data_IF_873703073574
#
_entry.id   IF_873703073574
#
_cell.length_a   1.000
_cell.length_b   1.000
_cell.length_c   1.000
_cell.angle_alpha   90.00
_cell.angle_beta   90.00
_cell.angle_gamma   90.00
#
_symmetry.space_group_name_H-M   'P 1'
#
loop_
_entity.id
_entity.type
_entity.pdbx_description
1 polymer ?
#
# COMPACT_ATOMS: atom_id res chain seq x y z
N UNK A 1 -16.61 -14.54 -20.38
CA UNK A 1 -17.51 -14.27 -18.93
C UNK A 1 -17.49 -13.27 -18.67
N UNK A 2 -16.35 -12.44 -17.85
CA UNK A 2 -15.82 -11.37 -17.41
C UNK A 2 -16.48 -9.86 -18.43
N UNK A 3 -16.35 -10.20 -19.33
CA UNK A 3 -16.93 -9.36 -20.47
C UNK A 3 -18.77 -8.92 -19.99
N UNK A 4 -18.96 -10.09 -19.58
CA UNK A 4 -21.21 -10.19 -19.71
C UNK A 4 -21.34 -9.11 -18.69
N UNK A 5 -20.16 -9.64 -17.53
CA UNK A 5 -20.93 -8.96 -16.47
C UNK A 5 -20.67 -7.49 -16.01
N UNK A 6 -19.94 -7.09 -16.88
CA UNK A 6 -19.91 -5.43 -17.03
C UNK A 6 -21.35 -5.04 -17.56
N UNK A 7 -21.52 -5.39 -18.12
CA UNK A 7 -22.58 -4.81 -19.38
C UNK A 7 -24.30 -4.75 -18.14
N UNK A 8 -24.48 -6.35 -17.34
CA UNK A 8 -25.37 -6.29 -16.85
C UNK A 8 -25.49 -5.83 -15.29
N UNK A 9 -24.53 -5.42 -14.78
CA UNK A 9 -24.48 -5.29 -13.33
C UNK A 9 -23.39 -3.68 -13.09
N UNK A 10 -23.92 -2.43 -12.60
CA UNK A 10 -23.34 -1.15 -12.84
C UNK A 10 -22.18 -1.39 -11.92
N UNK A 11 -21.00 -1.60 -12.34
CA UNK A 11 -19.83 -1.89 -11.95
C UNK A 11 -19.24 0.00 -10.76
N UNK A 12 -19.26 0.13 -9.28
CA UNK A 12 -19.24 0.77 -8.71
C UNK A 12 -17.87 0.89 -7.75
N UNK A 13 -17.21 -0.32 -7.74
CA UNK A 13 -15.93 -0.37 -7.30
C UNK A 13 -15.42 -2.19 -7.64
N UNK A 14 -13.98 -1.99 -8.03
CA UNK A 14 -13.46 -3.62 -8.42
C UNK A 14 -14.04 -4.41 -7.61
N UNK A 15 -13.73 -4.38 -5.93
CA UNK A 15 -14.69 -5.20 -5.18
C UNK A 15 -16.07 -5.98 -5.45
N UNK A 16 -16.83 -4.78 -5.60
CA UNK A 16 -18.09 -5.33 -6.24
C UNK A 16 -17.89 -5.99 -7.43
N UNK A 17 -17.13 -5.83 -8.70
CA UNK A 17 -17.05 -6.61 -9.63
C UNK A 17 -16.67 -7.86 -8.98
N UNK A 18 -15.50 -8.19 -8.43
CA UNK A 18 -14.95 -8.96 -7.76
C UNK A 18 -16.15 -10.21 -7.07
N UNK A 19 -17.11 -9.83 -6.53
CA UNK A 19 -18.01 -10.19 -5.60
C UNK A 19 -19.10 -10.93 -6.58
N UNK A 20 -19.74 -10.51 -7.51
CA UNK A 20 -20.53 -10.33 -8.61
C UNK A 20 -19.78 -11.64 -9.38
N UNK A 21 -18.59 -12.01 -10.01
CA UNK A 21 -17.83 -13.11 -10.31
C UNK A 21 -17.83 -14.21 -9.60
N UNK A 22 -17.73 -13.72 -8.33
CA UNK A 22 -17.41 -15.66 -7.87
C UNK A 22 -19.22 -15.59 -7.30
N UNK A 23 -20.23 -14.37 -6.92
CA UNK A 23 -21.62 -15.04 -7.00
C UNK A 23 -21.66 -15.88 -8.32
N UNK A 24 -21.75 -15.58 -9.17
CA UNK A 24 -22.11 -16.27 -10.77
C UNK A 24 -21.95 -17.47 -10.96
N UNK A 25 -20.33 -18.03 -10.58
CA UNK A 25 -19.67 -19.32 -10.89
C UNK A 25 -20.57 -19.93 -9.93
N UNK A 26 -20.36 -19.60 -8.19
CA UNK A 26 -20.96 -20.61 -7.58
C UNK A 26 -22.70 -20.44 -7.85
N UNK A 27 -23.40 -19.71 -8.28
CA UNK A 27 -24.64 -19.76 -8.29
C UNK A 27 -25.17 -20.70 -9.43
N UNK A 28 -24.49 -20.37 -10.39
CA UNK A 28 -24.85 -21.30 -12.04
C UNK A 28 -24.16 -22.71 -12.30
N UNK A 29 -23.09 -23.08 -11.15
CA UNK A 29 -22.42 -24.49 -11.25
C UNK A 29 -22.42 -25.10 -10.29
N UNK A 30 -23.17 -26.15 -9.81
CA UNK A 30 -23.14 -27.02 -8.61
C UNK A 30 -22.01 -27.34 -8.20
N UNK A 31 -21.09 -27.49 -9.04
CA UNK A 31 -19.99 -28.93 -8.52
C UNK A 31 -18.63 -27.75 -8.33
N UNK A 32 -19.55 -26.39 -8.69
CA UNK A 32 -17.72 -25.00 -8.44
C UNK A 32 -17.74 -24.91 -6.13
N UNK A 33 -16.76 -25.44 -5.87
CA UNK A 33 -17.29 -25.64 -4.19
C UNK A 33 -16.04 -24.14 -4.00
N UNK A 34 -15.54 -23.22 -4.33
CA UNK A 34 -14.68 -22.42 -4.46
C UNK A 34 -14.27 -20.97 -5.94
N UNK A 35 -14.24 -19.87 -5.37
CA UNK A 35 -14.46 -19.17 -6.29
C UNK A 35 -13.32 -18.11 -5.87
N UNK A 36 -12.35 -17.48 -6.34
CA UNK A 36 -11.08 -16.49 -6.04
C UNK A 36 -10.98 -15.80 -7.23
N UNK A 37 -10.91 -14.48 -7.19
CA UNK A 37 -11.07 -13.49 -8.06
C UNK A 37 -10.35 -12.52 -7.66
N UNK A 38 -8.72 -12.15 -8.64
CA UNK A 38 -8.16 -10.89 -8.65
C UNK A 38 -8.32 -9.74 -9.60
N UNK A 39 -8.40 -8.60 -9.07
CA UNK A 39 -8.81 -7.14 -10.07
C UNK A 39 -7.96 -6.16 -9.26
N UNK A 40 -7.51 -5.72 -10.60
CA UNK A 40 -6.18 -4.44 -10.44
C UNK A 40 -6.88 -3.33 -11.57
N UNK A 41 -6.81 -2.52 -10.26
CA UNK A 41 -7.50 -1.42 -11.69
C UNK A 41 -6.34 -0.56 -12.25
N UNK A 42 -6.80 -0.46 -13.28
CA UNK A 42 -5.89 0.66 -14.47
C UNK A 42 -5.59 1.94 -13.69
N UNK A 43 -4.89 2.73 -13.28
CA UNK A 43 -5.03 4.05 -12.50
C UNK A 43 -4.71 5.31 -13.48
N UNK A 44 -6.06 5.19 -14.21
CA UNK A 44 -6.38 6.43 -14.98
C UNK A 44 -6.76 7.74 -14.12
N UNK A 45 -6.46 8.60 -14.39
CA UNK A 45 -6.80 9.89 -13.46
C UNK A 45 -7.73 11.14 -14.94
N UNK A 46 -8.67 11.31 -14.89
CA UNK A 46 -9.72 12.83 -15.58
C UNK A 46 -8.39 13.87 -15.62
N UNK A 47 -7.86 14.07 -17.04
CA UNK A 47 -6.97 15.31 -16.76
C UNK A 47 -7.78 16.56 -16.62
N UNK A 48 -7.23 17.31 -15.30
CA UNK A 48 -7.65 18.22 -15.21
C UNK A 48 -6.41 19.61 -15.28
N UNK A 49 -7.10 21.06 -15.66
CA UNK A 49 -6.40 22.51 -15.67
C UNK A 49 -7.28 22.91 -15.04
N UNK A 50 -6.33 23.89 -14.42
CA UNK A 50 -6.94 25.19 -13.44
C UNK A 50 -7.83 24.80 -12.62
N UNK A 51 -8.51 23.50 -12.17
CA UNK A 51 -9.69 22.90 -11.59
C UNK A 51 -10.67 22.61 -12.03
N UNK A 52 -10.23 22.26 -13.38
CA UNK A 52 -11.35 22.10 -14.75
C UNK A 52 -10.72 20.38 -14.98
N UNK A 53 -11.99 19.63 -15.27
CA UNK A 53 -11.63 18.45 -15.41
C UNK A 53 -12.22 18.26 -16.42
N UNK A 54 -11.48 17.18 -17.33
CA UNK A 54 -11.88 16.98 -19.15
C UNK A 54 -12.63 16.10 -19.36
N UNK A 55 -13.95 16.32 -20.06
CA UNK A 55 -15.12 15.64 -20.06
C UNK A 55 -15.04 14.08 -20.44
N UNK A 56 -13.44 13.94 -21.55
CA UNK A 56 -13.51 12.58 -21.85
C UNK A 56 -12.05 12.24 -22.16
N UNK A 57 -10.89 13.14 -21.46
CA UNK A 57 -9.77 12.74 -21.44
C UNK A 57 -8.91 12.55 -20.06
N UNK A 58 -8.15 11.39 -20.28
CA UNK A 58 -7.47 10.35 -19.22
C UNK A 58 -5.91 10.69 -19.31
N UNK A 59 -5.12 10.29 -18.32
CA UNK A 59 -3.90 10.27 -18.09
C UNK A 59 -3.19 9.37 -17.33
N UNK A 60 -2.41 8.24 -17.63
CA UNK A 60 -2.16 7.29 -17.04
C UNK A 60 -1.96 8.08 -15.64
N UNK A 61 -1.86 7.59 -14.78
CA UNK A 61 -1.28 8.46 -13.09
C UNK A 61 -0.71 7.27 -12.27
N UNK A 62 0.16 6.61 -12.09
CA UNK A 62 0.73 5.39 -11.28
C UNK A 62 1.25 6.13 -9.76
N UNK A 63 -0.18 6.69 -9.20
CA UNK A 63 0.26 6.96 -7.70
C UNK A 63 -0.14 6.56 -6.69
N UNK A 64 0.12 5.37 -6.99
CA UNK A 64 -0.58 4.30 -5.79
C UNK A 64 -1.75 3.06 -6.69
N UNK A 65 -1.78 2.31 -7.05
CA UNK A 65 -3.17 1.33 -7.94
C UNK A 65 -3.66 0.59 -6.77
N UNK A 66 -4.79 0.77 -7.01
CA UNK A 66 -5.91 0.09 -6.35
C UNK A 66 -5.94 -1.22 -6.55
N UNK A 67 -5.82 -2.15 -5.78
CA UNK A 67 -6.79 -3.79 -6.03
C UNK A 67 -7.20 -4.55 -5.36
N UNK A 68 -7.90 -5.47 -5.58
CA UNK A 68 -8.88 -6.26 -4.87
C UNK A 68 -8.81 -7.64 -5.05
N UNK A 69 -8.82 -8.19 -3.89
CA UNK A 69 -8.76 -9.92 -4.06
C UNK A 69 -10.24 -10.79 -3.10
N UNK A 70 -11.10 -10.98 -3.87
CA UNK A 70 -12.73 -11.63 -3.62
C UNK A 70 -12.37 -13.19 -3.49
N UNK A 71 -12.63 -14.30 -2.34
CA UNK A 71 -12.42 -14.93 -2.28
C UNK A 71 -13.81 -15.76 -1.53
N UNK A 72 -14.37 -16.59 -2.64
CA UNK A 72 -15.94 -17.44 -1.67
C UNK A 72 -16.08 -18.78 -1.55
N UNK A 73 -16.46 -19.58 -0.73
CA UNK A 73 -16.71 -20.95 -0.66
C UNK A 73 -18.13 -20.99 -0.79
N UNK A 74 -18.47 -21.98 -1.26
CA UNK A 74 -20.21 -22.90 -1.61
C UNK A 74 -20.48 -22.48 -0.35
N UNK A 75 -21.95 -21.22 -0.36
CA UNK A 75 -22.58 -21.12 0.55
C UNK A 75 -21.78 -20.87 2.27
N UNK A 76 -20.44 -20.00 2.22
CA UNK A 76 -19.93 -19.32 2.66
C UNK A 76 -20.26 -17.98 2.50
N UNK A 77 -20.08 -17.01 3.13
CA UNK A 77 -19.63 -15.19 2.76
C UNK A 77 -18.66 -14.97 2.10
N UNK A 78 -18.63 -14.20 1.07
CA UNK A 78 -17.59 -13.88 0.92
C UNK A 78 -16.04 -12.79 1.89
N UNK A 79 -14.99 -13.42 1.46
CA UNK A 79 -13.52 -12.48 1.66
C UNK A 79 -13.17 -11.64 1.12
N UNK A 80 -12.73 -10.27 1.56
CA UNK A 80 -12.49 -9.11 0.40
C UNK A 80 -11.11 -8.58 1.11
N UNK A 81 -10.30 -8.49 0.13
CA UNK A 81 -9.27 -7.67 0.40
C UNK A 81 -9.40 -6.27 -0.06
N UNK A 82 -9.26 -5.61 -0.53
CA UNK A 82 -8.34 -4.33 -1.19
C UNK A 82 -6.99 -4.06 -0.32
N UNK A 83 -6.46 -3.40 -1.54
CA UNK A 83 -5.09 -3.05 -1.49
C UNK A 83 -4.48 -1.69 -1.98
N UNK A 84 -3.07 -0.89 -1.91
CA UNK A 84 -2.67 -0.32 -2.39
C UNK A 84 -1.48 -1.13 -2.94
N UNK A 85 -0.42 -1.52 -4.09
CA UNK A 85 0.87 -1.32 -5.06
C UNK A 85 1.24 -0.53 -5.68
N UNK A 86 2.37 -0.53 -5.63
CA UNK A 86 3.23 0.39 -6.83
C UNK A 86 2.92 1.63 -6.62
N UNK A 87 2.90 2.35 -5.13
CA UNK A 87 2.38 3.40 -4.71
C UNK A 87 4.39 3.93 -4.54
N UNK A 88 4.85 4.47 -5.28
CA UNK A 88 6.93 4.82 -5.45
C UNK A 88 6.63 6.35 -4.52
N UNK A 89 7.61 6.16 -2.86
CA UNK A 89 7.39 7.38 -2.16
C UNK A 89 9.15 7.41 -2.08
N UNK A 90 9.24 8.87 -1.65
CA UNK A 90 11.22 9.36 -1.64
C UNK A 90 10.92 10.54 -0.63
N UNK A 91 11.50 10.66 0.70
CA UNK A 91 11.52 11.67 1.71
C UNK A 91 12.99 11.70 1.42
N UNK A 92 13.81 13.01 1.11
CA UNK A 92 15.31 13.33 1.47
C UNK A 92 16.01 12.99 2.58
N UNK A 93 15.10 13.56 3.60
CA UNK A 93 15.49 13.50 5.28
C UNK A 93 14.06 12.92 6.76
N UNK A 94 14.65 12.98 8.02
CA UNK A 94 13.29 13.02 8.82
C UNK A 94 13.64 11.33 8.96
N UNK A 95 14.96 10.76 8.39
CA UNK A 95 14.80 9.10 8.99
C UNK A 95 16.01 9.02 9.05
N UNK A 96 16.24 8.24 10.01
CA UNK A 96 17.54 7.77 10.39
C UNK A 96 17.65 6.35 11.18
N UNK A 97 18.21 5.43 11.17
CA UNK A 97 18.46 4.16 11.63
C UNK A 97 19.89 4.02 12.49
N UNK A 98 19.83 4.11 13.86
CA UNK A 98 20.75 3.74 14.69
C UNK A 98 20.63 2.74 16.34
N UNK A 99 21.25 2.29 17.07
CA UNK A 99 21.20 1.52 17.85
C UNK A 99 20.88 0.11 17.52
N UNK A 100 21.03 -0.69 16.33
CA UNK A 100 21.08 -1.86 16.21
C UNK A 100 22.26 -2.43 16.76
N UNK A 101 21.78 -3.72 16.37
CA UNK A 101 22.94 -5.15 17.05
C UNK A 101 24.49 -4.68 16.05
N UNK A 102 25.37 -4.90 16.44
CA UNK A 102 26.56 -4.76 15.72
C UNK A 102 27.39 -6.21 16.17
N UNK A 103 27.54 -6.79 15.34
CA UNK A 103 28.65 -8.00 15.10
C UNK A 103 29.77 -7.46 14.46
N UNK A 104 30.25 -9.17 13.90
CA UNK A 104 31.82 -8.93 13.58
C UNK A 104 31.34 -8.96 11.72
N UNK A 105 30.23 -9.02 11.26
CA UNK A 105 29.72 -8.63 9.73
C UNK A 105 29.30 -7.26 9.61
N UNK A 106 28.79 -6.82 10.76
CA UNK A 106 28.31 -4.97 10.58
C UNK A 106 29.30 -4.17 9.61
N UNK A 107 28.97 -3.94 8.79
CA UNK A 107 29.59 -2.55 8.42
C UNK A 107 28.88 -1.38 8.32
N UNK A 108 27.69 -1.62 8.75
CA UNK A 108 26.86 -0.44 8.13
C UNK A 108 27.00 0.97 9.36
N UNK A 109 27.38 1.77 9.13
CA UNK A 109 27.51 3.22 9.72
C UNK A 109 26.26 3.66 10.70
N UNK A 110 25.99 3.74 11.51
CA UNK A 110 24.76 4.38 12.14
C UNK A 110 24.38 5.96 11.74
N UNK A 111 23.41 6.00 11.48
CA UNK A 111 23.01 7.61 10.65
C UNK A 111 21.89 8.23 11.00
N UNK A 112 22.08 9.42 11.65
CA UNK A 112 21.07 9.99 11.94
C UNK A 112 19.89 10.68 10.52
N UNK A 113 20.56 10.90 9.94
CA UNK A 113 19.77 11.51 8.46
C UNK A 113 20.10 10.36 7.58
N UNK A 114 19.04 10.08 6.85
CA UNK A 114 19.10 9.61 5.44
C UNK A 114 18.15 9.85 4.56
N UNK A 115 18.39 9.15 3.08
CA UNK A 115 16.96 9.25 2.16
C UNK A 115 16.25 7.80 3.26
N UNK A 116 14.58 8.06 2.63
CA UNK A 116 13.94 6.83 2.84
C UNK A 116 12.89 6.91 2.06
N UNK A 117 13.16 5.62 0.85
CA UNK A 117 12.79 5.45 -0.55
C UNK A 117 11.76 4.04 -0.29
N UNK A 118 10.44 3.91 -0.51
CA UNK A 118 10.03 2.67 -0.75
C UNK A 118 8.68 2.68 -1.69
N UNK A 119 8.32 1.65 -1.81
CA UNK A 119 6.98 1.26 -3.31
C UNK A 119 6.43 0.57 -2.14
N UNK A 120 5.26 1.45 -1.63
CA UNK A 120 4.18 0.09 -1.25
C UNK A 120 3.38 -0.69 -1.15
N UNK A 121 3.56 -1.46 -0.44
CA UNK A 121 2.40 -2.44 -0.45
C UNK A 121 1.74 -2.56 0.41
N UNK A 122 0.65 -2.34 0.60
CA UNK A 122 -0.56 -2.89 1.46
C UNK A 122 -1.92 -3.78 1.15
N UNK A 123 -2.29 -4.43 2.07
CA UNK A 123 -3.29 -5.45 1.91
C UNK A 123 -4.28 -5.19 2.89
N UNK A 124 -5.32 -5.21 3.05
CA UNK A 124 -6.23 -5.60 4.35
C UNK A 124 -7.81 -6.05 4.12
N UNK A 125 -7.76 -7.21 4.96
CA UNK A 125 -9.51 -7.83 4.72
C UNK A 125 -10.08 -6.40 5.79
N UNK A 126 -11.73 -6.73 4.92
CA UNK A 126 -12.88 -6.26 5.72
C UNK A 126 -13.57 -7.51 6.52
N UNK A 127 -13.91 -6.77 7.77
CA UNK A 127 -14.66 -8.16 8.64
C UNK A 127 -16.24 -7.98 8.53
N UNK A 128 -16.90 -7.03 7.86
CA UNK A 128 -18.07 -7.54 6.80
C UNK A 128 -18.02 -6.35 5.41
N UNK A 129 -18.07 -6.82 4.69
CA UNK A 129 -18.18 -6.30 3.57
C UNK A 129 -19.97 -5.52 3.41
N UNK A 130 -20.79 -5.37 3.98
CA UNK A 130 -22.33 -4.57 3.93
C UNK A 130 -21.61 -2.74 4.38
N UNK A 131 -22.60 -2.66 3.22
CA UNK A 131 -22.41 -0.93 3.76
C UNK A 131 -21.08 -0.54 3.18
N UNK A 132 -19.76 -0.87 2.83
CA UNK A 132 -18.65 -0.56 2.47
C UNK A 132 -18.71 0.53 1.34
N UNK A 133 -18.07 1.57 1.49
CA UNK A 133 -17.48 2.75 0.26
C UNK A 133 -16.05 2.25 0.02
N UNK A 134 -16.01 1.29 -0.91
CA UNK A 134 -14.71 0.40 -1.13
C UNK A 134 -13.54 2.03 -1.71
N UNK A 135 -14.09 2.52 -2.16
CA UNK A 135 -13.35 3.96 -3.07
C UNK A 135 -12.72 4.62 -2.05
N UNK A 136 -14.00 5.06 -1.33
CA UNK A 136 -13.55 6.08 0.23
C UNK A 136 -12.78 5.51 0.57
N UNK A 137 -12.68 4.23 1.01
CA UNK A 137 -11.56 3.36 2.29
C UNK A 137 -10.38 3.51 1.49
N UNK A 138 -10.06 2.83 0.22
CA UNK A 138 -8.62 3.24 -0.20
C UNK A 138 -8.42 4.59 -0.53
N UNK A 139 -9.01 5.70 -1.03
CA UNK A 139 -8.30 7.02 -0.59
C UNK A 139 -8.40 7.26 1.04
N UNK A 140 -8.63 6.79 1.72
CA UNK A 140 -8.82 7.24 2.83
C UNK A 140 -7.32 6.25 3.73
N UNK A 141 -7.29 4.99 3.85
CA UNK A 141 -5.95 4.44 3.60
C UNK A 141 -4.66 5.36 3.00
N UNK A 142 -4.94 5.01 1.35
CA UNK A 142 -4.13 5.97 1.01
C UNK A 142 -3.53 7.18 2.25
N UNK A 143 -3.94 8.19 2.12
CA UNK A 143 -4.09 9.79 2.61
C UNK A 143 -3.13 8.91 4.09
N UNK A 144 -3.68 8.28 5.07
CA UNK A 144 -3.50 7.39 5.61
C UNK A 144 -1.31 6.91 5.59
N UNK A 145 -1.23 6.35 4.33
CA UNK A 145 -0.28 5.77 3.90
C UNK A 145 1.13 7.16 3.88
N UNK A 146 0.27 8.02 2.80
CA UNK A 146 1.08 9.21 2.78
C UNK A 146 1.45 10.07 4.16
N UNK A 147 0.61 10.53 4.94
CA UNK A 147 0.52 11.28 6.35
C UNK A 147 1.50 10.64 7.14
N UNK A 148 1.62 9.26 7.27
CA UNK A 148 2.64 8.64 8.23
C UNK A 148 3.68 8.65 7.84
N UNK A 149 3.85 8.60 6.09
CA UNK A 149 5.46 8.60 5.50
C UNK A 149 6.09 9.74 5.39
N UNK A 150 5.70 11.01 5.06
CA UNK A 150 6.18 12.60 5.11
C UNK A 150 5.58 13.08 6.31
N UNK A 151 5.11 12.61 7.31
CA UNK A 151 4.81 14.01 8.37
C UNK A 151 3.91 15.03 7.76
N UNK A 152 3.86 16.23 8.79
CA UNK A 152 3.43 17.72 8.49
C UNK A 152 4.38 18.48 7.07
N UNK A 153 3.43 19.26 6.26
CA UNK A 153 3.95 19.36 5.12
C UNK A 153 5.49 20.57 5.47
N UNK A 154 5.29 20.97 6.63
CA UNK A 154 5.88 22.18 6.64
C UNK A 154 7.72 21.85 7.03
N UNK A 155 7.13 20.97 7.80
CA UNK A 155 8.09 20.11 8.94
C UNK A 155 8.87 18.67 8.52
N UNK A 156 7.86 17.79 8.05
CA UNK A 156 8.37 16.49 8.19
C UNK A 156 7.99 15.65 9.22
N UNK A 157 7.86 14.48 9.57
CA UNK A 157 8.39 13.65 10.69
C UNK A 157 9.34 12.40 11.09
N UNK A 158 10.22 12.78 11.88
CA UNK A 158 11.51 11.84 11.68
C UNK A 158 11.11 10.56 12.58
N UNK A 159 11.22 9.36 11.34
CA UNK A 159 11.37 8.06 11.31
C UNK A 159 12.56 7.83 11.90
N UNK A 160 12.61 6.30 13.12
CA UNK A 160 13.73 5.67 13.68
C UNK A 160 14.00 4.75 13.05
N UNK A 161 12.66 4.42 12.42
CA UNK A 161 13.08 2.78 11.90
C UNK A 161 11.83 2.54 10.90
N UNK A 162 12.14 1.85 9.71
CA UNK A 162 10.95 1.64 8.76
C UNK A 162 9.92 0.73 9.19
N UNK A 163 10.59 0.11 10.05
CA UNK A 163 9.17 -0.97 11.08
C UNK A 163 8.65 -0.40 11.93
N UNK A 164 9.03 0.88 12.76
CA UNK A 164 8.05 1.96 13.34
C UNK A 164 7.05 2.71 12.16
N UNK A 165 7.60 3.49 11.23
CA UNK A 165 6.51 3.70 10.26
C UNK A 165 5.40 2.90 9.87
N UNK A 166 6.03 1.20 9.15
CA UNK A 166 4.78 0.59 9.29
C UNK A 166 3.86 0.30 9.98
N UNK A 167 4.32 0.01 11.21
CA UNK A 167 3.26 -0.39 12.50
C UNK A 167 2.38 0.88 13.00
N UNK A 168 3.16 2.29 12.80
CA UNK A 168 2.39 3.90 12.81
C UNK A 168 0.89 3.52 11.99
N UNK A 169 1.46 3.15 10.48
CA UNK A 169 0.59 3.21 9.29
C UNK A 169 -0.68 2.41 9.63
N UNK A 170 -0.23 1.19 10.16
CA UNK A 170 -1.17 0.09 10.55
C UNK A 170 -2.16 0.42 11.67
N UNK A 171 -1.90 0.75 13.01
CA UNK A 171 -2.71 1.28 14.25
C UNK A 171 -3.31 2.44 13.71
N UNK A 172 -3.12 3.75 12.77
CA UNK A 172 -3.78 4.67 12.41
C UNK A 172 -4.80 4.09 11.35
N UNK A 173 -4.64 3.57 10.69
CA UNK A 173 -5.76 2.40 9.58
C UNK A 173 -7.04 1.90 10.53
N UNK A 174 -5.94 0.81 11.18
CA UNK A 174 -7.34 -0.07 12.43
C UNK A 174 -8.03 1.38 12.88
N UNK A 175 -7.53 2.16 13.22
CA UNK A 175 -8.27 3.30 14.42
C UNK A 175 -8.90 4.13 13.38
N UNK A 176 -8.54 4.77 12.28
CA UNK A 176 -9.79 5.60 11.43
C UNK A 176 -10.67 4.70 10.73
N UNK A 177 -10.76 3.26 10.62
CA UNK A 177 -11.72 2.70 9.57
C UNK A 177 -12.16 1.28 10.09
N UNK A 178 -12.88 1.61 11.16
CA UNK A 178 -13.38 0.13 11.96
C UNK A 178 -13.68 -1.13 10.81
N UNK A 179 -14.21 -1.05 9.95
CA UNK A 179 -14.77 -1.85 8.92
C UNK A 179 -13.51 -3.22 8.96
N UNK A 180 -12.52 -2.50 8.79
CA UNK A 180 -10.94 -3.21 8.64
C UNK A 180 -10.64 -4.14 9.44
N UNK A 181 -10.66 -5.62 9.61
CA UNK A 181 -10.08 -6.64 10.34
C UNK A 181 -8.59 -6.15 10.80
N UNK A 182 -7.74 -6.59 9.17
CA UNK A 182 -6.43 -7.02 9.35
C UNK A 182 -5.97 -6.06 8.56
N UNK A 183 -4.56 -5.97 8.08
CA UNK A 183 -3.51 -5.28 7.27
C UNK A 183 -2.21 -5.84 7.73
N UNK A 184 -1.83 -6.02 6.08
CA UNK A 184 -1.00 -6.32 5.91
C UNK A 184 -0.09 -5.36 5.16
N UNK A 185 1.25 -5.19 5.40
CA UNK A 185 2.06 -4.07 4.72
C UNK A 185 3.25 -4.97 4.51
N UNK A 186 3.94 -4.35 3.48
CA UNK A 186 5.27 -4.48 2.54
C UNK A 186 5.91 -3.40 2.58
N UNK A 187 6.97 -3.26 3.10
CA UNK A 187 8.19 -1.62 2.68
C UNK A 187 9.26 -2.22 2.07
N UNK A 188 9.26 -2.05 0.99
CA UNK A 188 11.21 -2.40 0.74
C UNK A 188 11.82 -0.97 1.15
N UNK A 189 13.12 -0.96 1.44
CA UNK A 189 13.63 0.39 1.57
C UNK A 189 14.84 0.52 0.77
N UNK A 190 14.80 0.78 -0.32
CA UNK A 190 14.97 1.36 -1.53
C UNK A 190 16.50 2.26 -1.26
N UNK A 191 17.59 2.18 -1.88
CA UNK A 191 18.64 2.61 -1.01
C UNK A 191 19.17 3.66 -1.75
N UNK A 192 19.28 5.08 -1.66
CA UNK A 192 20.08 6.45 -2.22
C UNK A 192 21.15 6.52 -1.50
N UNK A 193 22.67 5.39 -1.76
CA UNK A 193 23.62 5.46 -1.10
C UNK A 193 24.41 7.22 -1.58
N UNK A 194 25.18 7.81 -0.56
CA UNK A 194 26.50 8.40 -0.72
C UNK A 194 27.41 8.22 -1.81
N UNK A 195 27.67 8.94 -2.70
CA UNK A 195 29.07 8.33 -3.69
C UNK A 195 30.17 8.69 -2.73
N UNK A 196 30.88 8.20 -2.25
CA UNK A 196 32.01 8.40 -2.10
C UNK A 196 33.32 9.12 -3.49
N UNK A 197 33.51 10.11 -3.54
CA UNK A 197 34.29 10.56 -4.42
C UNK A 197 35.59 10.93 -3.62
N UNK A 198 36.29 10.49 -2.65
CA UNK A 198 37.60 11.11 -2.14
C UNK A 198 38.62 10.71 -3.03
N UNK A 199 38.52 9.45 -3.64
CA UNK A 199 39.32 9.05 -4.75
C UNK A 199 39.80 9.96 -5.90
N UNK A 200 38.97 10.56 -5.69
CA UNK A 200 38.74 12.22 -6.66
C UNK A 200 40.02 13.68 -6.19
N UNK A 201 39.55 13.36 -4.67
CA UNK A 201 39.74 14.59 -4.36
C UNK A 201 38.72 15.43 -3.67
N UNK A 202 37.60 15.14 -4.11
CA UNK A 202 36.17 15.53 -3.94
C UNK A 202 35.62 15.16 -2.34
N UNK A 203 34.88 15.96 -1.76
CA UNK A 203 33.42 15.68 -0.63
C UNK A 203 32.51 15.82 -1.12
N UNK A 204 31.88 14.72 -1.14
CA UNK A 204 30.40 14.96 -1.75
C UNK A 204 29.61 14.70 0.02
N UNK A 205 28.99 15.71 0.27
CA UNK A 205 27.79 16.45 1.01
C UNK A 205 26.81 15.95 1.18
N UNK A 206 26.77 14.41 0.66
CA UNK A 206 25.47 13.35 0.16
C UNK A 206 24.34 14.39 -0.19
N UNK A 207 25.24 15.17 -1.39
CA UNK A 207 24.40 16.03 -2.74
C UNK A 207 23.97 15.15 -4.06
N UNK A 208 24.99 14.10 -4.15
CA UNK A 208 24.91 13.28 -4.97
C UNK A 208 24.87 11.47 -4.51
N UNK A 209 23.84 10.87 -4.93
CA UNK A 209 23.17 9.87 -4.40
C UNK A 209 23.02 8.96 -5.38
N UNK A 210 23.87 7.28 -5.04
CA UNK A 210 23.27 6.40 -6.30
C UNK A 210 22.22 6.06 -5.60
N UNK A 211 21.03 5.51 -6.67
CA UNK A 211 19.94 4.68 -6.47
C UNK A 211 20.45 3.61 -6.72
N UNK A 212 20.04 2.26 -5.43
CA UNK A 212 20.21 0.81 -5.98
C UNK A 212 18.79 0.83 -6.41
N UNK A 213 18.66 -0.35 -7.67
CA UNK A 213 18.07 -0.83 -7.88
C UNK A 213 17.89 -2.67 -7.04
N UNK A 214 19.08 -3.26 -7.10
CA UNK A 214 19.13 -3.96 -5.85
C UNK A 214 20.46 -4.17 -5.31
N UNK A 215 20.78 -4.60 -3.85
CA UNK A 215 19.87 -5.19 -3.13
C UNK A 215 18.92 -4.01 -2.26
N UNK A 216 17.62 -4.69 -1.70
CA UNK A 216 16.77 -3.43 -1.50
C UNK A 216 16.65 -4.17 0.48
N UNK A 217 16.38 -3.64 1.06
CA UNK A 217 15.87 -4.00 2.39
C UNK A 217 14.41 -4.48 2.45
N UNK A 218 13.69 -5.42 2.96
CA UNK A 218 12.46 -5.83 2.77
C UNK A 218 11.45 -5.40 4.07
N UNK A 219 11.01 -5.05 4.65
CA UNK A 219 10.36 -5.36 5.70
C UNK A 219 8.80 -5.30 5.75
N UNK A 220 8.07 -6.31 6.35
CA UNK A 220 6.82 -6.90 6.27
C UNK A 220 6.52 -6.85 7.62
N UNK A 221 4.79 -6.54 7.41
CA UNK A 221 3.66 -7.11 9.03
C UNK A 221 3.09 -7.00 8.64
N UNK A 222 2.22 -7.80 9.73
CA UNK A 222 0.43 -8.07 9.42
C UNK A 222 0.05 -7.50 11.03
N UNK A 223 -1.19 -7.17 11.24
CA UNK A 223 -1.44 -6.99 12.41
C UNK A 223 -3.28 -6.92 12.24
N UNK A 224 -3.72 -7.61 13.04
CA UNK A 224 -5.45 -7.96 13.34
C UNK A 224 -5.67 -7.17 14.31
N UNK A 225 -7.11 -6.83 14.43
CA UNK A 225 -7.70 -5.95 15.60
C UNK A 225 -8.06 -7.80 16.64
N UNK A 226 -7.62 -7.36 18.31
CA UNK A 226 -7.87 -8.03 19.02
C UNK A 226 -9.39 -8.83 18.65
N UNK A 227 -9.68 -9.89 19.18
CA UNK A 227 -11.14 -10.38 19.26
C UNK A 227 -11.16 -9.58 20.61
N UNK A 228 -12.55 -9.54 20.50
CA UNK A 228 -13.43 -9.25 22.27
C UNK A 228 -13.70 -10.44 22.69
N UNK A 229 -12.91 -10.36 23.60
CA UNK A 229 -13.10 -11.33 24.99
C UNK A 229 -14.15 -12.35 24.71
N UNK A 230 -14.65 -13.24 24.43
CA UNK A 230 -15.86 -13.81 24.85
C UNK A 230 -15.93 -14.28 26.91
N UNK A 231 -15.54 -13.45 27.52
CA UNK A 231 -15.75 -13.40 28.69
C UNK A 231 -16.68 -12.51 29.56
#
# INVERSE_FOLDING_TARGET
MAHYHTDYKKIKSIETFAMHICEHFLSSFNHVIRVQVYVEEVPWKRLERNGVKHVHAFIHTPTGTHFCEAEQTRSGPPVIHSGIKDLKVLKTTQSGFEGFIKDQFTTLPEVKDRCFATQVYCKWQYHQCRDVDFEATWDTVRDIVLEKFAGPYDKGEYSPSVQKTLYDIQVLTLSRIPKIEDMEISLPNIHYFNIDMAKMGLINKEEVLLPLDNPYGKITGTVKRKLPSRL
#
